data_IF_012665252613
#
_entry.id   IF_012665252613
#
_cell.length_a   1.000
_cell.length_b   1.000
_cell.length_c   1.000
_cell.angle_alpha   90.00
_cell.angle_beta   90.00
_cell.angle_gamma   90.00
#
_symmetry.space_group_name_H-M   'P 1'
#
loop_
_entity.id
_entity.type
_entity.pdbx_description
1 polymer ?
#
# COMPACT_ATOMS: atom_id res chain seq x y z
N UNK A 1 -3.26 -23.05 16.37
CA UNK A 1 -4.47 -23.29 16.91
C UNK A 1 -5.51 -22.58 15.80
N UNK A 2 -5.66 -21.55 15.23
CA UNK A 2 -6.98 -21.09 14.31
C UNK A 2 -6.23 -21.59 13.00
N UNK A 3 -4.96 -21.68 12.40
CA UNK A 3 -4.76 -22.23 11.06
C UNK A 3 -5.20 -23.57 11.22
N UNK A 4 -4.33 -24.40 12.28
CA UNK A 4 -4.37 -25.92 12.64
C UNK A 4 -5.99 -26.55 12.72
N UNK A 5 -7.11 -25.74 12.88
CA UNK A 5 -8.36 -25.90 13.04
C UNK A 5 -9.00 -26.08 12.24
N UNK A 6 -8.77 -24.81 11.27
CA UNK A 6 -9.23 -24.48 9.33
C UNK A 6 -8.43 -25.85 8.77
N UNK A 7 -7.65 -25.92 8.98
CA UNK A 7 -6.95 -26.78 7.93
C UNK A 7 -7.88 -29.00 8.69
N UNK A 8 -8.14 -28.56 9.48
CA UNK A 8 -8.80 -29.94 9.82
C UNK A 8 -10.59 -29.74 9.98
N UNK A 9 -10.93 -28.66 9.21
CA UNK A 9 -12.38 -28.46 9.57
C UNK A 9 -13.43 -28.87 8.11
N UNK A 10 -14.13 -29.61 7.92
CA UNK A 10 -15.11 -29.25 6.70
C UNK A 10 -15.88 -27.86 6.94
N UNK A 11 -15.62 -27.21 6.29
CA UNK A 11 -16.20 -26.18 6.13
C UNK A 11 -17.73 -26.03 5.10
N UNK A 12 -17.67 -27.31 4.48
CA UNK A 12 -19.17 -27.73 4.48
C UNK A 12 -20.34 -27.85 5.28
N UNK A 13 -19.36 -28.56 6.60
CA UNK A 13 -20.94 -29.40 7.31
C UNK A 13 -21.26 -28.00 8.31
N UNK A 14 -20.61 -26.67 8.55
CA UNK A 14 -20.26 -25.76 9.51
C UNK A 14 -19.87 -24.33 8.45
N UNK A 15 -21.03 -23.98 8.01
CA UNK A 15 -20.50 -22.72 7.44
C UNK A 15 -19.96 -21.47 8.51
N UNK A 16 -21.23 -21.00 9.71
CA UNK A 16 -20.85 -20.25 10.17
C UNK A 16 -19.33 -20.07 11.37
N UNK A 17 -19.43 -21.36 11.73
CA UNK A 17 -18.20 -21.83 12.47
C UNK A 17 -16.69 -21.51 11.43
N UNK A 18 -16.81 -21.78 10.26
CA UNK A 18 -16.10 -21.34 9.31
C UNK A 18 -15.87 -19.97 8.74
N UNK A 19 -16.31 -19.15 8.68
CA UNK A 19 -16.56 -17.67 8.65
C UNK A 19 -15.88 -17.26 10.52
N UNK A 20 -16.30 -17.68 11.56
CA UNK A 20 -15.86 -16.69 12.57
C UNK A 20 -14.41 -17.68 12.69
N UNK A 21 -13.60 -18.70 12.34
CA UNK A 21 -12.58 -19.49 12.43
C UNK A 21 -11.61 -18.30 11.46
N UNK A 22 -12.28 -18.11 10.19
CA UNK A 22 -11.84 -17.13 9.14
C UNK A 22 -11.18 -15.76 9.67
N UNK A 23 -12.79 -15.12 10.43
CA UNK A 23 -12.46 -13.71 11.25
C UNK A 23 -10.97 -13.65 11.98
N UNK A 24 -11.02 -14.70 12.98
CA UNK A 24 -10.09 -14.23 13.82
C UNK A 24 -8.52 -14.68 13.09
N UNK A 25 -8.53 -15.64 12.60
CA UNK A 25 -7.38 -16.03 11.76
C UNK A 25 -6.57 -14.44 10.86
N UNK A 26 -8.11 -13.76 10.60
CA UNK A 26 -7.69 -12.14 9.88
C UNK A 26 -7.07 -11.32 10.75
N UNK A 27 -7.52 -11.32 11.70
CA UNK A 27 -7.38 -10.60 13.13
C UNK A 27 -6.07 -10.73 13.59
N UNK A 28 -5.68 -11.92 13.52
CA UNK A 28 -4.17 -12.73 13.93
C UNK A 28 -3.12 -12.19 13.25
N UNK A 29 -3.94 -12.13 11.69
CA UNK A 29 -2.68 -11.87 10.35
C UNK A 29 -2.27 -10.28 10.77
N UNK A 30 -2.97 -9.50 10.99
CA UNK A 30 -3.46 -8.53 11.06
C UNK A 30 -2.30 -8.08 12.01
N UNK A 31 -2.49 -8.52 13.37
CA UNK A 31 -1.61 -7.94 14.47
C UNK A 31 -0.38 -9.03 14.30
N UNK A 32 0.11 -9.82 13.29
CA UNK A 32 1.37 -10.53 13.12
C UNK A 32 2.05 -8.86 12.45
N UNK A 33 1.09 -8.69 10.86
CA UNK A 33 2.15 -7.88 10.53
C UNK A 33 2.09 -6.37 11.00
N UNK A 34 0.86 -6.00 11.65
CA UNK A 34 1.20 -4.40 12.36
C UNK A 34 2.69 -4.39 13.48
N UNK A 35 3.11 -5.71 14.05
CA UNK A 35 4.55 -5.81 14.85
C UNK A 35 5.65 -6.10 14.00
N UNK A 36 5.25 -6.85 12.54
CA UNK A 36 6.61 -6.67 12.03
C UNK A 36 6.69 -5.15 11.41
N UNK A 37 5.99 -4.48 11.15
CA UNK A 37 6.30 -2.97 11.01
C UNK A 37 6.68 -2.08 11.45
N UNK A 38 6.37 -2.02 13.10
CA UNK A 38 6.63 -1.68 14.07
C UNK A 38 8.72 -1.99 14.18
N UNK A 39 8.57 -3.37 14.22
CA UNK A 39 9.91 -3.71 14.34
C UNK A 39 10.97 -3.82 12.84
N UNK A 40 10.54 -3.41 11.85
CA UNK A 40 10.42 -2.88 10.40
C UNK A 40 11.39 -1.15 10.91
N UNK A 41 10.41 -0.58 11.73
CA UNK A 41 10.51 0.84 11.61
C UNK A 41 11.26 1.11 12.79
N UNK A 42 11.71 0.21 13.82
CA UNK A 42 12.78 0.14 14.83
C UNK A 42 14.13 -0.45 14.25
N UNK A 43 14.03 -1.66 13.60
CA UNK A 43 15.07 -2.22 12.77
C UNK A 43 16.12 -1.62 11.61
N UNK A 44 15.30 -1.16 10.84
CA UNK A 44 16.07 -0.83 9.43
C UNK A 44 14.96 0.53 8.86
N UNK A 45 14.94 1.60 9.95
CA UNK A 45 14.28 2.53 9.64
C UNK A 45 14.75 3.56 7.98
N UNK A 46 15.99 3.42 7.20
CA UNK A 46 16.61 4.09 6.43
C UNK A 46 16.34 3.03 5.59
N UNK A 47 16.20 1.82 5.62
CA UNK A 47 16.19 0.92 4.82
C UNK A 47 14.92 0.18 3.95
N UNK A 48 13.72 0.93 4.19
CA UNK A 48 12.36 0.53 3.91
C UNK A 48 12.27 0.76 2.53
N UNK A 49 11.69 0.07 1.47
CA UNK A 49 10.99 -0.02 -0.05
C UNK A 49 10.29 1.10 -0.18
N UNK A 50 10.86 1.96 -0.73
CA UNK A 50 10.20 3.15 -1.63
C UNK A 50 8.52 2.68 -2.36
N UNK A 51 7.74 3.38 -1.89
CA UNK A 51 5.82 3.24 -2.14
C UNK A 51 5.89 4.60 -2.94
N UNK A 52 6.41 5.00 -3.32
CA UNK A 52 6.09 6.47 -3.64
C UNK A 52 5.11 5.71 -5.19
N UNK A 53 5.13 4.87 -5.43
CA UNK A 53 4.06 3.89 -6.69
C UNK A 53 2.74 4.03 -6.23
N UNK A 54 2.35 4.10 -4.86
CA UNK A 54 1.31 4.72 -4.43
C UNK A 54 0.38 6.07 -4.79
N UNK A 55 1.16 7.15 -4.89
CA UNK A 55 0.69 8.39 -5.60
C UNK A 55 0.05 7.95 -7.28
N UNK A 56 0.27 7.22 -7.65
CA UNK A 56 -0.67 6.20 -8.49
C UNK A 56 -2.27 5.60 -8.53
N UNK A 57 -2.23 5.25 -7.37
CA UNK A 57 -3.20 4.45 -6.76
C UNK A 57 -4.37 5.43 -7.12
N UNK A 58 -5.19 5.00 -6.82
CA UNK A 58 -6.90 5.75 -6.69
C UNK A 58 -7.19 6.21 -5.59
N UNK A 59 -7.86 7.53 -4.73
CA UNK A 59 -7.48 7.66 -3.59
C UNK A 59 -8.53 6.40 -2.76
N UNK A 60 -9.49 6.08 -3.26
CA UNK A 60 -10.22 5.03 -2.59
C UNK A 60 -9.86 3.18 -2.83
N UNK A 61 -8.16 3.29 -2.24
CA UNK A 61 -7.77 2.07 -2.15
C UNK A 61 -6.62 2.09 -1.21
N UNK A 62 -6.18 3.59 -1.13
CA UNK A 62 -5.38 3.73 -0.20
C UNK A 62 -6.05 3.48 1.52
N UNK A 63 -6.48 2.75 2.62
CA UNK A 63 -7.59 2.56 3.40
C UNK A 63 -6.47 1.83 4.45
N UNK A 64 -6.83 2.23 6.02
CA UNK A 64 -6.01 1.03 6.74
C UNK A 64 -5.84 0.08 6.65
N UNK A 65 -6.66 -0.85 6.54
CA UNK A 65 -6.64 -2.41 6.09
C UNK A 65 -6.37 -3.02 5.11
N UNK A 66 -5.62 -2.15 4.48
CA UNK A 66 -5.30 -2.37 2.79
C UNK A 66 -4.31 -3.33 2.92
N UNK A 67 -3.20 -3.49 3.87
CA UNK A 67 -2.32 -3.99 3.64
C UNK A 67 -2.75 -5.86 4.59
N UNK A 68 -3.33 -5.68 5.38
CA UNK A 68 -4.12 -7.24 5.65
C UNK A 68 -5.02 -7.66 4.52
N UNK A 69 -5.23 -7.35 3.73
CA UNK A 69 -6.25 -7.72 2.33
C UNK A 69 -5.50 -8.21 1.45
N UNK A 70 -3.82 -7.04 1.40
CA UNK A 70 -3.07 -7.64 0.37
C UNK A 70 -2.45 -8.99 0.61
N UNK A 71 -2.24 -9.09 2.08
CA UNK A 71 -1.54 -10.35 2.87
C UNK A 71 -2.23 -11.53 2.90
N UNK A 72 -3.81 -11.58 2.69
CA UNK A 72 -4.72 -12.72 2.13
C UNK A 72 -4.83 -12.53 0.75
N UNK A 73 -4.61 -11.86 0.42
CA UNK A 73 -4.34 -12.08 -0.94
C UNK A 73 -3.26 -12.97 -1.60
N UNK A 74 -2.10 -12.29 -1.26
CA UNK A 74 -1.33 -13.62 -1.05
C UNK A 74 -1.04 -14.96 -0.74
N UNK A 75 -1.65 -15.14 0.63
CA UNK A 75 -1.73 -16.13 0.97
C UNK A 75 -3.03 -17.19 0.37
N UNK A 76 -3.97 -16.59 -0.82
CA UNK A 76 -4.57 -17.06 -1.45
C UNK A 76 -3.67 -17.47 -2.51
N UNK A 77 -3.54 -16.64 -2.96
CA UNK A 77 -2.81 -17.29 -4.91
C UNK A 77 -0.93 -17.73 -4.19
N UNK A 78 -0.71 -17.98 -2.76
CA UNK A 78 0.37 -19.07 -2.91
C UNK A 78 -0.37 -20.33 -2.34
N UNK A 79 -1.33 -20.42 -2.30
CA UNK A 79 -2.06 -21.57 -2.26
C UNK A 79 -2.85 -21.98 -3.64
N UNK A 80 -2.32 -21.39 -4.38
CA UNK A 80 -3.23 -21.43 -5.85
C UNK A 80 -4.71 -21.26 -5.86
N UNK A 81 -5.20 -20.48 -5.49
CA UNK A 81 -6.56 -19.92 -5.85
C UNK A 81 -6.01 -18.38 -6.84
N UNK A 82 -7.31 -18.52 -7.53
CA UNK A 82 -7.10 -17.26 -8.70
C UNK A 82 -7.98 -15.88 -8.33
N UNK A 83 -8.02 -14.96 -8.61
CA UNK A 83 -8.33 -14.07 -8.48
C UNK A 83 -9.45 -14.01 -9.86
N UNK A 84 -10.97 -13.81 -9.42
CA UNK A 84 -11.95 -13.92 -10.21
C UNK A 84 -11.81 -13.07 -11.70
N UNK A 85 -11.89 -13.64 -12.86
CA UNK A 85 -11.76 -12.94 -13.94
C UNK A 85 -9.91 -12.52 -14.24
N UNK A 86 -8.89 -13.12 -13.76
CA UNK A 86 -7.94 -12.63 -14.08
C UNK A 86 -6.41 -13.53 -13.52
N UNK A 87 -6.97 -14.54 -14.36
CA UNK A 87 -5.79 -15.62 -14.14
C UNK A 87 -4.55 -15.96 -14.54
N UNK A 88 -4.40 -15.20 -16.12
CA UNK A 88 -3.27 -14.87 -16.03
C UNK A 88 -2.49 -13.65 -15.61
N UNK A 89 -3.19 -12.33 -14.95
CA UNK A 89 -1.57 -12.32 -13.76
C UNK A 89 -1.88 -12.59 -12.25
N UNK A 90 -2.84 -13.65 -12.04
CA UNK A 90 -3.15 -14.41 -10.81
C UNK A 90 -1.64 -15.69 -11.04
N UNK A 91 -1.82 -15.78 -12.17
CA UNK A 91 -0.49 -16.72 -12.61
C UNK A 91 0.76 -16.39 -12.36
N UNK A 92 1.41 -14.87 -13.21
CA UNK A 92 2.67 -14.43 -12.82
C UNK A 92 2.25 -13.65 -12.00
N UNK A 93 1.87 -13.48 -10.99
CA UNK A 93 1.74 -12.86 -9.23
C UNK A 93 1.68 -13.89 -8.35
N UNK A 94 1.97 -14.94 -9.06
CA UNK A 94 1.70 -16.50 -7.85
C UNK A 94 3.28 -16.90 -7.02
N UNK A 95 4.72 -16.66 -8.26
CA UNK A 95 5.71 -16.90 -7.35
C UNK A 95 6.11 -15.77 -6.32
N UNK A 96 5.60 -14.48 -6.82
CA UNK A 96 6.08 -13.43 -5.96
C UNK A 96 5.13 -13.66 -4.49
N UNK A 97 3.50 -14.06 -4.47
CA UNK A 97 3.28 -14.57 -3.44
C UNK A 97 3.58 -15.74 -2.62
N UNK A 98 4.34 -16.47 -3.44
CA UNK A 98 4.87 -17.43 -2.31
C UNK A 98 6.03 -17.24 -2.07
N UNK A 99 6.80 -16.03 -2.41
CA UNK A 99 8.14 -15.22 -2.16
C UNK A 99 7.90 -14.94 -0.99
N UNK A 100 6.89 -14.31 -0.94
CA UNK A 100 6.24 -13.06 0.09
C UNK A 100 6.00 -13.71 1.66
N UNK A 101 5.26 -14.80 0.91
CA UNK A 101 5.14 -15.72 2.29
C UNK A 101 5.98 -16.53 2.94
N UNK A 102 6.66 -17.00 2.61
CA UNK A 102 7.89 -17.83 2.59
C UNK A 102 8.96 -16.49 3.07
N UNK A 103 9.08 -15.49 3.26
CA UNK A 103 10.07 -13.93 3.80
C UNK A 103 8.99 -13.93 4.76
N UNK A 104 7.94 -13.91 5.12
CA UNK A 104 7.20 -13.48 6.65
C UNK A 104 7.67 -14.65 7.66
N UNK A 105 7.72 -16.27 6.76
CA UNK A 105 7.61 -17.10 8.11
C UNK A 105 8.99 -17.42 8.65
N UNK A 106 10.30 -16.59 7.52
CA UNK A 106 11.69 -16.67 7.93
C UNK A 106 11.67 -15.52 8.77
N UNK A 107 11.01 -14.62 8.62
CA UNK A 107 11.31 -13.09 9.54
C UNK A 107 10.65 -14.05 11.27
N UNK A 108 9.81 -14.76 11.05
CA UNK A 108 9.16 -15.29 12.40
C UNK A 108 10.16 -16.38 12.84
N UNK A 109 10.91 -16.82 12.31
CA UNK A 109 11.74 -18.05 12.54
C UNK A 109 13.08 -17.30 13.47
N UNK A 110 13.46 -16.60 12.71
CA UNK A 110 14.32 -15.42 12.96
C UNK A 110 14.67 -14.64 14.05
N UNK A 111 13.36 -14.38 14.22
CA UNK A 111 12.86 -13.25 15.42
C UNK A 111 12.55 -14.29 16.29
N UNK A 112 11.33 -15.21 16.27
CA UNK A 112 11.55 -16.13 17.83
C UNK A 112 12.97 -16.54 18.33
N UNK A 113 13.82 -17.31 17.38
CA UNK A 113 15.15 -17.41 17.74
C UNK A 113 16.24 -16.40 18.48
N UNK A 114 15.74 -15.11 17.72
CA UNK A 114 16.61 -13.82 19.01
C UNK A 114 15.40 -13.65 19.99
N UNK A 115 14.34 -13.82 20.10
CA UNK A 115 14.20 -13.67 21.50
C UNK A 115 14.35 -14.53 22.84
N UNK A 116 14.63 -15.77 21.50
CA UNK A 116 15.33 -16.77 22.91
C UNK A 116 16.57 -15.91 23.49
N UNK A 117 17.66 -15.67 22.99
CA UNK A 117 19.15 -14.96 23.40
C UNK A 117 19.01 -13.74 23.94
N UNK A 118 17.64 -12.93 24.37
CA UNK A 118 17.83 -11.93 25.10
C UNK A 118 18.47 -10.74 24.70
N UNK A 119 18.68 -10.45 23.02
CA UNK A 119 19.34 -9.46 22.46
C UNK A 119 19.03 -8.09 22.77
N UNK A 120 19.37 -7.07 23.09
CA UNK A 120 19.34 -6.03 23.08
C UNK A 120 19.00 -5.01 21.69
N UNK A 121 19.74 -6.04 20.35
CA UNK A 121 19.53 -5.44 19.33
C UNK A 121 19.41 -6.71 18.37
N UNK A 122 18.57 -5.96 17.04
CA UNK A 122 18.57 -6.82 16.17
C UNK A 122 19.52 -7.45 15.43
N UNK A 123 19.87 -8.43 14.96
CA UNK A 123 20.95 -9.12 14.14
C UNK A 123 20.70 -9.04 12.82
N UNK A 124 22.18 -8.48 12.31
CA UNK A 124 22.16 -8.55 10.73
C UNK A 124 21.43 -9.27 10.06
N UNK A 125 21.34 -10.69 10.06
CA UNK A 125 20.19 -11.57 9.37
C UNK A 125 18.53 -10.91 9.83
N UNK A 126 18.32 -10.88 10.56
CA UNK A 126 17.18 -10.55 11.27
C UNK A 126 16.93 -8.64 10.20
N UNK A 127 17.54 -8.12 10.34
CA UNK A 127 17.78 -6.73 9.29
C UNK A 127 17.63 -6.79 8.00
N UNK A 128 18.25 -7.77 7.13
CA UNK A 128 18.30 -8.51 6.18
C UNK A 128 17.12 -9.35 6.01
N UNK A 129 16.33 -10.32 6.88
CA UNK A 129 15.12 -10.73 6.39
C UNK A 129 14.27 -9.86 6.39
N UNK A 130 13.99 -9.15 7.36
CA UNK A 130 13.17 -7.48 6.98
C UNK A 130 13.22 -7.17 6.02
N UNK A 131 13.79 -6.44 5.97
CA UNK A 131 14.58 -5.61 4.51
C UNK A 131 14.07 -6.32 2.77
N UNK A 132 14.22 -8.17 2.80
CA UNK A 132 13.97 -9.14 2.12
C UNK A 132 12.31 -8.81 1.72
N UNK A 133 11.76 -8.99 3.24
CA UNK A 133 10.11 -9.02 3.38
C UNK A 133 9.55 -7.87 2.99
N UNK A 134 9.97 -6.83 3.36
CA UNK A 134 9.57 -5.20 3.50
C UNK A 134 9.83 -5.30 1.98
N UNK A 135 10.55 -5.10 0.99
CA UNK A 135 10.63 -5.18 -0.31
C UNK A 135 9.66 -6.36 -1.44
N UNK A 136 9.48 -7.12 -0.70
CA UNK A 136 8.56 -8.37 -1.63
C UNK A 136 7.04 -7.30 -1.32
N UNK A 137 6.96 -6.95 -0.16
CA UNK A 137 6.14 -6.68 -0.01
C UNK A 137 4.87 -5.56 -0.69
N UNK A 138 6.19 -5.02 -0.80
CA UNK A 138 5.94 -3.69 -1.67
C UNK A 138 5.94 -3.53 -3.15
N UNK A 139 6.35 -4.98 -3.88
CA UNK A 139 6.37 -5.55 -4.98
C UNK A 139 5.04 -6.05 -5.43
N UNK A 140 4.53 -6.74 -3.87
CA UNK A 140 3.79 -7.66 -4.64
C UNK A 140 2.34 -6.47 -4.16
N UNK A 141 2.47 -5.54 -3.24
CA UNK A 141 1.24 -4.24 -3.17
C UNK A 141 1.29 -3.84 -4.51
N UNK A 142 2.60 -3.40 -5.58
CA UNK A 142 2.21 -2.95 -6.93
C UNK A 142 1.42 -3.66 -7.74
N UNK A 143 1.86 -4.73 -7.56
CA UNK A 143 1.61 -5.68 -8.85
C UNK A 143 -0.29 -6.10 -8.84
N UNK A 144 -0.14 -6.11 -7.01
CA UNK A 144 -2.02 -7.06 -7.00
C UNK A 144 -2.98 -5.33 -6.96
N UNK A 145 -2.48 -4.07 -6.88
CA UNK A 145 -2.97 -2.89 -7.29
C UNK A 145 -3.39 -2.55 -8.51
N UNK A 146 -2.51 -2.83 -9.08
CA UNK A 146 -2.28 -2.55 -10.44
C UNK A 146 -3.32 -3.64 -11.30
N UNK A 147 -3.33 -4.98 -10.89
CA UNK A 147 -3.86 -5.93 -11.31
C UNK A 147 -5.50 -5.70 -10.91
N UNK A 148 -6.13 -5.04 -9.98
CA UNK A 148 -7.48 -5.09 -9.24
C UNK A 148 -7.83 -3.82 -9.98
N UNK A 149 -7.19 -2.67 -10.03
CA UNK A 149 -7.45 -1.14 -10.20
C UNK A 149 -7.26 -0.55 -11.58
N UNK A 150 -7.48 -0.33 -12.48
CA UNK A 150 -6.44 0.90 -13.39
C UNK A 150 -5.78 1.96 -12.09
N UNK A 151 -4.71 2.04 -12.60
CA UNK A 151 -4.17 2.88 -11.86
C UNK A 151 -2.71 4.04 -13.01
N UNK A 152 -2.44 5.51 -12.50
CA UNK A 152 -2.28 5.85 -13.56
C UNK A 152 -1.11 5.73 -14.10
N UNK A 153 -0.87 5.88 -15.44
CA UNK A 153 0.28 5.49 -15.90
C UNK A 153 1.39 6.38 -15.36
N UNK A 154 2.46 6.87 -15.42
CA UNK A 154 3.60 7.49 -15.37
C UNK A 154 3.71 8.52 -16.23
N UNK A 155 2.80 9.19 -17.24
CA UNK A 155 2.60 9.87 -18.10
C UNK A 155 1.50 10.38 -17.88
N UNK A 156 0.64 9.99 -16.93
CA UNK A 156 -0.74 10.59 -16.67
C UNK A 156 -0.40 10.94 -15.22
N UNK A 157 0.05 10.47 -14.48
CA UNK A 157 0.63 11.12 -13.00
C UNK A 157 1.60 12.27 -13.21
N UNK A 158 2.24 12.76 -14.39
CA UNK A 158 3.56 13.24 -14.45
C UNK A 158 2.51 14.72 -14.90
N UNK A 159 1.76 14.54 -15.54
CA UNK A 159 0.49 15.34 -16.41
C UNK A 159 -0.20 15.81 -15.38
N UNK A 160 -0.36 15.06 -14.03
CA UNK A 160 -1.28 15.79 -13.35
C UNK A 160 -0.50 16.12 -12.21
N UNK A 161 0.77 16.10 -11.79
CA UNK A 161 1.94 17.47 -11.37
C UNK A 161 1.82 18.32 -12.15
N UNK A 162 2.43 18.58 -13.40
CA UNK A 162 2.19 19.79 -14.47
C UNK A 162 0.83 20.59 -14.15
N UNK A 163 -0.39 19.79 -13.99
CA UNK A 163 -1.10 21.15 -13.63
C UNK A 163 -1.01 21.41 -12.30
N UNK A 164 -0.84 20.41 -11.17
CA UNK A 164 -0.97 20.94 -9.70
C UNK A 164 0.19 22.24 -10.01
N UNK A 165 1.52 22.29 -10.61
CA UNK A 165 2.46 23.46 -10.51
C UNK A 165 1.94 24.89 -11.07
N UNK A 166 1.37 24.11 -12.44
CA UNK A 166 0.39 25.59 -12.90
C UNK A 166 -0.99 26.26 -12.05
N UNK A 167 -1.47 25.33 -11.49
CA UNK A 167 -2.52 25.97 -10.71
C UNK A 167 -1.80 26.91 -9.30
N UNK A 168 -0.67 26.48 -8.80
CA UNK A 168 0.24 27.20 -7.89
C UNK A 168 1.06 28.11 -8.43
N UNK A 169 0.96 28.20 -9.83
CA UNK A 169 2.16 29.32 -10.19
C UNK A 169 0.80 30.73 -10.63
N UNK A 170 -0.18 29.91 -11.18
CA UNK A 170 -1.48 30.99 -11.30
C UNK A 170 -2.08 31.24 -9.92
N UNK A 171 -2.19 31.25 -8.71
CA UNK A 171 -2.30 31.26 -7.49
C UNK A 171 -1.38 32.61 -7.16
N UNK A 172 -0.23 32.39 -7.16
CA UNK A 172 1.12 33.31 -6.74
C UNK A 172 1.07 34.52 -7.64
N UNK A 173 0.54 34.52 -8.58
CA UNK A 173 0.60 35.50 -10.02
C UNK A 173 -0.58 36.35 -9.75
N UNK A 174 -1.74 35.42 -9.75
CA UNK A 174 -2.94 36.55 -9.06
C UNK A 174 -3.03 36.75 -7.59
N UNK A 175 -2.25 36.45 -6.69
CA UNK A 175 -1.73 36.98 -5.57
C UNK A 175 -1.16 38.20 -5.56
N UNK A 176 0.35 38.35 -6.27
CA UNK A 176 1.03 39.34 -6.58
C UNK A 176 0.43 40.78 -7.05
N UNK A 177 -0.65 40.09 -8.13
CA UNK A 177 -1.30 41.27 -9.02
C UNK A 177 -2.84 41.69 -8.11
N UNK A 178 -2.52 41.22 -7.26
CA UNK A 178 -4.20 41.85 -5.74
C UNK A 178 -5.13 41.24 -6.42
N UNK A 179 -4.87 39.78 -7.38
CA UNK A 179 -7.08 39.46 -7.46
C UNK A 179 -7.10 38.73 -6.59
N UNK A 180 -6.65 38.21 -5.97
CA UNK A 180 -6.61 37.30 -4.68
C UNK A 180 -5.85 37.45 -3.46
N UNK A 181 -6.35 38.02 -2.36
CA UNK A 181 -5.75 38.53 -0.96
C UNK A 181 -5.38 37.02 -0.40
N UNK A 182 -4.26 37.58 0.27
CA UNK A 182 -4.03 36.14 0.90
C UNK A 182 -4.61 35.73 2.14
N UNK A 183 -5.44 36.41 2.74
CA UNK A 183 -6.73 35.98 4.14
C UNK A 183 -7.22 34.50 3.20
N UNK A 184 -7.85 34.79 1.72
CA UNK A 184 -8.65 34.50 1.09
C UNK A 184 -8.52 32.62 0.73
N UNK A 185 -6.45 32.88 0.62
CA UNK A 185 -6.20 31.53 0.62
C UNK A 185 -5.89 30.93 1.82
N UNK A 186 -5.61 31.51 3.10
CA UNK A 186 -5.37 30.89 4.21
C UNK A 186 -6.94 30.43 4.70
N UNK A 187 -7.78 30.87 4.55
CA UNK A 187 -9.23 30.87 5.05
C UNK A 187 -9.67 29.79 4.17
N UNK A 188 -8.93 29.02 2.99
CA UNK A 188 -9.59 27.97 2.32
C UNK A 188 -10.82 28.03 1.22
N UNK A 189 -10.89 29.95 0.71
CA UNK A 189 -12.33 30.12 0.28
C UNK A 189 -12.82 29.16 -0.95
N UNK A 190 -13.90 28.33 -0.78
CA UNK A 190 -14.33 27.65 -1.65
C UNK A 190 -14.46 28.09 -3.30
N UNK A 191 -14.79 29.81 -3.27
CA UNK A 191 -14.93 30.44 -4.27
C UNK A 191 -13.70 30.61 -5.44
N UNK A 192 -12.45 30.49 -4.70
CA UNK A 192 -10.99 30.36 -4.76
C UNK A 192 -10.79 29.10 -5.37
N UNK A 193 -11.26 28.26 -4.58
CA UNK A 193 -10.66 26.84 -4.57
C UNK A 193 -11.14 26.25 -6.29
N UNK A 194 -12.51 26.51 -6.89
CA UNK A 194 -13.28 26.80 -8.04
C UNK A 194 -12.30 27.35 -8.99
N UNK A 195 -12.00 28.47 -8.59
CA UNK A 195 -11.55 29.92 -9.78
C UNK A 195 -10.17 29.33 -10.60
N UNK A 196 -9.46 29.01 -9.28
CA UNK A 196 -8.05 29.12 -9.75
C UNK A 196 -7.25 27.72 -10.73
N UNK A 197 -8.34 26.52 -10.62
CA UNK A 197 -8.18 25.39 -11.58
C UNK A 197 -8.85 26.07 -13.24
N UNK A 198 -9.88 27.07 -13.01
CA UNK A 198 -10.28 27.34 -14.57
C UNK A 198 -9.46 28.74 -15.03
N UNK A 199 -8.77 29.34 -13.82
CA UNK A 199 -7.91 30.33 -14.40
C UNK A 199 -6.90 29.50 -15.21
N UNK A 200 -6.17 28.63 -14.14
CA UNK A 200 -4.90 27.72 -15.02
C UNK A 200 -5.18 27.39 -15.88
N UNK A 201 -5.85 26.82 -16.15
CA UNK A 201 -6.63 26.31 -17.28
C UNK A 201 -6.35 26.96 -18.75
N UNK A 202 -7.13 28.24 -18.63
CA UNK A 202 -6.99 29.17 -19.47
C UNK A 202 -5.74 29.80 -19.64
N UNK A 203 -4.83 29.65 -18.69
CA UNK A 203 -3.42 30.80 -18.73
C UNK A 203 -2.80 29.30 -18.77
N UNK A 204 -2.61 28.16 -19.04
CA UNK A 204 -1.93 27.52 -19.92
C UNK A 204 -2.14 26.90 -20.89
N UNK A 205 -3.31 27.28 -21.65
CA UNK A 205 -3.79 26.88 -23.30
C UNK A 205 -2.82 28.66 -23.85
N UNK A 206 -2.48 29.46 -23.05
CA UNK A 206 -2.29 30.89 -23.52
C UNK A 206 -0.54 31.63 -23.69
N UNK A 207 -0.13 30.05 -23.07
CA UNK A 207 0.96 30.53 -22.81
C UNK A 207 2.29 29.22 -23.13
N UNK A 208 1.29 27.74 -23.59
CA UNK A 208 1.84 26.87 -23.86
C UNK A 208 0.65 25.99 -24.28
N UNK A 209 0.78 26.12 -25.98
CA UNK A 209 -0.01 25.69 -26.60
C UNK A 209 -0.09 24.93 -27.45
#
# INVERSE_FOLDING_TARGET
>A
MVATELDSFDGRADPDRCSILVSQLRICQDKVLSICNDIMDDAIPDMRANRDFRAKFPDDVLHENLAGQLWFGAECLAAGSNIIHRELESASMRPLAKALTRALDNVRCLLREQSLKNSLAYSDKVREALRIFDRLFAEFELCYVSAMVPIKSAKEYHLQQEIVVLFSETLIRALKIGLVTQEMVDDYDPSLMFTIPRLAIVWGLLLYP
#
